data_IF_710941852123
#
_entry.id   IF_710941852123
#
_cell.length_a   1.000
_cell.length_b   1.000
_cell.length_c   1.000
_cell.angle_alpha   90.00
_cell.angle_beta   90.00
_cell.angle_gamma   90.00
#
_symmetry.space_group_name_H-M   'P 1'
#
loop_
_entity.id
_entity.type
_entity.pdbx_description
1 polymer ?
#
# COMPACT_ATOMS: atom_id res chain seq x y z
N UNK A 1 -30.39 -11.64 1.01
CA UNK A 1 -28.96 -10.35 1.22
C UNK A 1 -28.01 -10.61 1.91
N UNK A 2 -27.51 -12.08 2.76
CA UNK A 2 -26.89 -12.16 3.36
C UNK A 2 -25.71 -12.92 2.99
N UNK A 3 -25.39 -13.42 1.70
CA UNK A 3 -24.67 -14.30 0.98
C UNK A 3 -23.32 -13.32 0.62
N UNK A 4 -23.85 -12.34 -0.03
CA UNK A 4 -23.42 -11.30 -0.85
C UNK A 4 -22.10 -10.42 0.84
N UNK A 5 -23.01 -10.21 1.63
CA UNK A 5 -21.97 -9.78 2.81
C UNK A 5 -21.28 -10.53 3.33
N UNK A 6 -21.69 -11.90 3.25
CA UNK A 6 -20.47 -13.16 3.98
C UNK A 6 -19.25 -13.27 2.90
N UNK A 7 -19.43 -13.22 1.77
CA UNK A 7 -18.33 -12.82 0.45
C UNK A 7 -17.61 -11.71 0.46
N UNK A 8 -17.98 -10.80 1.39
CA UNK A 8 -17.13 -9.15 1.34
C UNK A 8 -16.65 -9.58 2.57
N UNK A 9 -16.86 -9.93 3.55
CA UNK A 9 -16.21 -10.15 4.85
C UNK A 9 -15.40 -11.31 4.61
N UNK A 10 -15.21 -12.36 3.95
CA UNK A 10 -14.43 -13.29 3.33
C UNK A 10 -13.42 -12.72 2.82
N UNK A 11 -13.64 -12.25 1.67
CA UNK A 11 -13.25 -11.59 0.58
C UNK A 11 -12.22 -10.51 1.36
N UNK A 12 -12.64 -9.83 2.04
CA UNK A 12 -11.61 -8.65 2.85
C UNK A 12 -10.50 -9.08 4.14
N UNK A 13 -11.42 -10.25 4.83
CA UNK A 13 -10.13 -10.81 5.41
C UNK A 13 -8.94 -11.90 4.89
N UNK A 14 -9.54 -12.34 3.71
CA UNK A 14 -8.47 -13.20 3.25
C UNK A 14 -7.93 -12.41 2.14
N UNK A 15 -7.79 -11.20 1.79
CA UNK A 15 -7.26 -9.91 0.92
C UNK A 15 -6.35 -9.48 1.66
N UNK A 16 -6.78 -9.35 2.73
CA UNK A 16 -6.05 -7.91 3.90
C UNK A 16 -4.94 -9.07 4.62
N UNK A 17 -5.08 -10.15 5.02
CA UNK A 17 -4.11 -11.24 5.46
C UNK A 17 -2.75 -11.59 4.60
N UNK A 18 -3.62 -12.10 3.25
CA UNK A 18 -2.31 -12.29 2.74
C UNK A 18 -1.74 -11.24 1.63
N UNK A 19 -2.49 -9.55 1.65
CA UNK A 19 -1.36 -8.36 1.05
C UNK A 19 -0.78 -8.16 2.72
N UNK A 20 -0.98 -8.27 3.57
CA UNK A 20 -0.23 -7.72 5.31
C UNK A 20 1.10 -8.50 5.07
N UNK A 21 0.80 -10.02 4.98
CA UNK A 21 2.17 -10.68 5.14
C UNK A 21 3.30 -10.94 3.27
N UNK A 22 2.20 -10.39 2.36
CA UNK A 22 3.38 -10.24 1.43
C UNK A 22 3.94 -8.83 1.88
N UNK A 23 3.20 -7.89 1.75
CA UNK A 23 3.77 -6.25 2.05
C UNK A 23 4.97 -6.24 3.32
N UNK A 24 4.73 -7.20 4.41
CA UNK A 24 5.76 -7.45 5.43
C UNK A 24 7.31 -7.87 4.73
N UNK A 25 6.59 -9.33 3.81
CA UNK A 25 7.72 -9.80 3.31
C UNK A 25 8.86 -8.98 2.68
N UNK A 26 8.14 -8.59 1.40
CA UNK A 26 8.22 -7.59 0.12
C UNK A 26 9.84 -6.61 1.08
N UNK A 27 8.77 -5.40 2.38
CA UNK A 27 9.34 -4.81 3.14
C UNK A 27 10.37 -5.21 4.00
N UNK A 28 10.54 -6.63 4.06
CA UNK A 28 11.80 -7.01 5.06
C UNK A 28 13.07 -7.22 3.80
N UNK A 29 12.48 -7.50 3.01
CA UNK A 29 13.86 -8.05 1.94
C UNK A 29 14.43 -6.56 1.17
N UNK A 30 13.29 -5.67 1.23
CA UNK A 30 13.81 -4.57 0.83
C UNK A 30 14.89 -3.07 1.48
N UNK A 31 13.87 -3.36 3.05
CA UNK A 31 15.10 -2.86 3.59
C UNK A 31 15.90 -2.12 3.80
N UNK A 32 17.38 -3.64 3.74
CA UNK A 32 18.68 -3.50 2.84
C UNK A 32 19.35 -2.73 2.24
N UNK A 33 18.57 -2.17 1.10
CA UNK A 33 18.88 -0.92 0.68
C UNK A 33 18.26 0.52 0.77
N UNK A 34 17.41 1.06 0.50
CA UNK A 34 17.10 2.53 0.76
C UNK A 34 15.52 2.58 1.46
N UNK A 35 15.90 3.22 3.06
CA UNK A 35 14.87 3.01 3.47
C UNK A 35 13.77 3.49 3.25
N UNK A 36 13.33 4.74 2.08
CA UNK A 36 12.57 5.26 1.52
C UNK A 36 11.60 4.02 0.43
N UNK A 37 12.55 3.26 -0.41
CA UNK A 37 12.08 2.59 -1.38
C UNK A 37 11.05 1.51 -0.46
N UNK A 38 11.80 0.91 0.45
CA UNK A 38 10.99 -0.23 0.62
C UNK A 38 9.61 0.02 1.10
N UNK A 39 9.02 0.94 1.99
CA UNK A 39 7.62 1.11 2.21
C UNK A 39 6.78 1.15 1.19
N UNK A 40 7.32 2.07 0.16
CA UNK A 40 6.90 2.28 -1.36
C UNK A 40 6.47 1.37 -2.07
N UNK A 41 7.44 0.73 -1.84
CA UNK A 41 7.46 -0.63 -2.80
C UNK A 41 6.37 -2.11 -2.17
N UNK A 42 6.57 -1.89 -0.94
CA UNK A 42 6.00 -2.51 -0.13
C UNK A 42 4.33 -2.34 -0.21
N UNK A 43 3.83 -1.73 0.00
CA UNK A 43 2.74 -0.95 0.56
C UNK A 43 2.39 -0.76 -1.25
N UNK A 44 2.50 -0.38 -2.30
CA UNK A 44 2.03 -0.65 -3.36
C UNK A 44 2.01 -2.07 -4.03
N UNK A 45 2.84 -2.75 -4.17
CA UNK A 45 2.42 -4.74 -4.34
C UNK A 45 1.39 -5.13 -3.39
N UNK A 46 1.60 -5.13 -2.04
CA UNK A 46 0.60 -5.42 -0.87
C UNK A 46 -1.16 -4.72 -1.50
N UNK A 47 -1.05 -3.50 -1.35
CA UNK A 47 -2.49 -3.02 -1.86
C UNK A 47 -2.70 -3.50 -3.08
N UNK A 48 -1.72 -3.76 -4.28
CA UNK A 48 -2.42 -4.34 -5.22
C UNK A 48 -2.75 -5.39 -5.30
N UNK A 49 -2.46 -6.62 -4.65
CA UNK A 49 -2.62 -7.98 -4.12
C UNK A 49 -3.98 -8.03 -3.41
N UNK A 50 -3.95 -7.01 -2.56
CA UNK A 50 -5.30 -6.98 -1.79
C UNK A 50 -6.26 -6.23 -2.30
N UNK A 51 -6.62 -5.47 -3.41
CA UNK A 51 -7.60 -5.22 -4.29
C UNK A 51 -7.81 -6.10 -5.11
N UNK A 52 -7.17 -6.77 -5.59
CA UNK A 52 -7.32 -7.95 -7.02
C UNK A 52 -8.14 -9.12 -5.60
N UNK A 53 -7.17 -9.90 -5.10
CA UNK A 53 -8.04 -10.68 -3.93
C UNK A 53 -9.43 -10.52 -3.38
N UNK A 54 -9.51 -9.00 -3.55
CA UNK A 54 -11.31 -8.54 -2.20
C UNK A 54 -12.34 -8.71 -3.10
N UNK A 55 -11.63 -8.06 -4.98
CA UNK A 55 -12.99 -7.68 -5.99
C UNK A 55 -12.84 -9.03 -6.49
N UNK A 56 -12.02 -9.88 -6.80
CA UNK A 56 -11.77 -11.20 -7.18
C UNK A 56 -13.15 -12.33 -6.27
N UNK A 57 -12.73 -12.40 -5.24
CA UNK A 57 -13.33 -13.19 -4.42
C UNK A 57 -15.12 -12.41 -3.92
N UNK A 58 -14.85 -11.17 -3.93
CA UNK A 58 -15.77 -10.74 -3.17
C UNK A 58 -17.65 -10.88 -4.45
N UNK A 59 -16.73 -10.40 -5.40
CA UNK A 59 -17.79 -10.12 -6.61
C UNK A 59 -17.47 -11.25 -7.71
N UNK A 60 -17.11 -12.32 -6.99
CA UNK A 60 -16.99 -13.44 -7.95
C UNK A 60 -18.54 -14.03 -8.38
N UNK A 61 -18.60 -14.06 -9.87
CA UNK A 61 -19.58 -14.68 -10.49
C UNK A 61 -20.73 -13.61 -10.48
N UNK A 62 -20.83 -12.16 -9.93
CA UNK A 62 -22.07 -11.46 -9.71
C UNK A 62 -22.42 -10.45 -11.02
N UNK A 63 -21.86 -11.03 -12.21
CA UNK A 63 -22.08 -10.31 -13.55
C UNK A 63 -21.30 -8.84 -13.40
N UNK A 64 -20.74 -8.27 -12.48
CA UNK A 64 -20.45 -7.05 -12.38
C UNK A 64 -18.55 -7.36 -12.55
N UNK A 65 -18.48 -6.64 -13.39
CA UNK A 65 -16.31 -6.29 -13.96
C UNK A 65 -15.70 -6.09 -13.14
N UNK A 66 -15.62 -6.81 -12.13
CA UNK A 66 -14.23 -6.57 -11.07
C UNK A 66 -13.28 -6.49 -11.58
N UNK A 67 -13.13 -6.82 -12.68
CA UNK A 67 -11.33 -5.98 -13.40
C UNK A 67 -11.40 -5.11 -13.30
N UNK A 68 -12.35 -4.52 -14.27
CA UNK A 68 -12.50 -2.85 -14.39
C UNK A 68 -12.66 -2.09 -12.97
N UNK A 69 -13.45 -2.90 -11.85
CA UNK A 69 -13.39 -1.92 -10.99
C UNK A 69 -12.40 -1.92 -10.05
N UNK A 70 -11.54 -2.94 -9.94
CA UNK A 70 -9.97 -3.52 -9.04
C UNK A 70 -8.82 -2.25 -10.04
N UNK A 71 -9.16 -2.42 -11.14
CA UNK A 71 -8.66 -1.90 -12.28
C UNK A 71 -8.25 -0.26 -11.85
N UNK A 72 -9.47 0.66 -11.74
CA UNK A 72 -10.08 1.96 -10.98
C UNK A 72 -9.62 2.41 -9.60
N UNK A 73 -9.67 0.94 -8.59
CA UNK A 73 -9.16 1.09 -7.54
C UNK A 73 -7.48 1.61 -7.25
N UNK A 74 -6.79 0.76 -8.30
CA UNK A 74 -5.11 1.00 -8.19
C UNK A 74 -4.81 1.90 -8.83
N UNK A 75 -5.67 2.43 -9.34
CA UNK A 75 -5.33 3.62 -10.60
C UNK A 75 -5.28 5.14 -9.47
N UNK A 76 -6.58 4.96 -8.73
CA UNK A 76 -6.60 6.00 -8.05
C UNK A 76 -5.39 5.52 -6.38
N UNK A 77 -5.21 4.48 -6.60
CA UNK A 77 -4.02 4.29 -4.98
C UNK A 77 -2.72 4.35 -5.13
N UNK A 78 -2.40 3.89 -6.63
CA UNK A 78 -1.14 4.51 -7.51
C UNK A 78 -0.99 6.33 -7.54
N UNK A 79 -1.83 6.67 -7.80
CA UNK A 79 -2.20 8.17 -8.08
C UNK A 79 -1.62 8.86 -6.89
N UNK A 80 -2.68 8.74 -5.78
CA UNK A 80 -2.63 8.95 -4.09
C UNK A 80 -1.22 8.58 -3.69
N UNK A 81 -0.73 7.46 -3.84
CA UNK A 81 0.80 7.35 -3.49
C UNK A 81 2.33 7.82 -4.10
N UNK A 82 1.48 8.36 -5.25
CA UNK A 82 2.84 9.13 -6.18
C UNK A 82 2.60 10.53 -5.36
N UNK A 83 1.47 11.42 -5.37
CA UNK A 83 1.21 12.56 -4.59
C UNK A 83 1.47 12.52 -3.24
N UNK A 84 1.61 12.11 -2.64
CA UNK A 84 2.10 11.29 -1.19
C UNK A 84 3.54 11.32 -1.04
N UNK A 85 4.30 10.83 -2.21
CA UNK A 85 6.01 11.13 -2.29
C UNK A 85 6.22 12.53 -1.76
N UNK A 86 5.47 13.44 -2.55
CA UNK A 86 6.01 14.90 -2.38
C UNK A 86 6.09 15.70 -0.78
N UNK A 87 5.21 15.17 -0.06
CA UNK A 87 5.12 16.10 1.34
C UNK A 87 6.36 14.96 2.03
N UNK A 88 6.34 13.74 1.84
CA UNK A 88 7.84 12.84 2.67
C UNK A 88 8.39 13.26 2.37
N UNK A 89 9.03 13.70 1.08
CA UNK A 89 10.46 14.04 0.40
C UNK A 89 10.51 15.32 0.90
N UNK A 90 10.19 16.22 1.02
CA UNK A 90 9.87 18.09 2.24
C UNK A 90 10.02 17.56 3.41
N UNK A 91 9.82 16.75 4.28
CA UNK A 91 9.85 16.13 5.36
C UNK A 91 11.37 15.64 5.93
N UNK A 92 11.65 14.80 5.22
CA UNK A 92 12.93 14.23 5.14
C UNK A 92 13.91 15.50 4.78
N UNK A 93 13.78 16.33 4.11
CA UNK A 93 14.66 17.19 3.84
C UNK A 93 14.72 18.42 5.20
N UNK A 94 13.88 18.62 5.79
CA UNK A 94 13.78 19.12 7.32
C UNK A 94 14.51 18.25 8.31
N UNK A 95 14.44 17.21 8.53
CA UNK A 95 14.76 16.74 9.51
C UNK A 95 16.33 16.35 9.27
N UNK A 96 16.62 16.62 7.95
CA UNK A 96 17.98 16.82 7.39
C UNK A 96 18.65 17.79 8.16
N UNK A 97 17.71 18.75 7.56
CA UNK A 97 17.96 20.38 8.13
C UNK A 97 18.80 20.70 9.45
N UNK A 98 17.43 19.66 10.54
CA UNK A 98 17.65 19.87 11.63
C UNK A 98 18.87 19.08 12.43
N UNK A 99 18.82 18.09 12.01
CA UNK A 99 20.11 17.10 12.29
C UNK A 99 21.69 17.54 12.06
N UNK A 100 21.65 18.64 10.96
CA UNK A 100 22.90 19.25 10.22
C UNK A 100 22.99 20.71 11.26
N UNK A 101 21.78 21.50 11.90
CA UNK A 101 22.03 22.15 12.66
C UNK A 101 22.19 22.25 13.91
N UNK A 102 21.92 21.24 14.87
CA UNK A 102 21.99 20.90 16.29
C UNK A 102 23.55 20.39 16.06
N UNK A 103 24.15 19.37 15.29
CA UNK A 103 25.44 18.89 15.41
C UNK A 103 26.56 20.31 15.23
N UNK A 104 26.21 21.52 14.44
CA UNK A 104 27.27 22.98 14.81
C UNK A 104 26.71 23.45 15.43
N UNK A 105 25.59 23.47 16.44
CA UNK A 105 25.58 24.38 18.11
C UNK A 105 26.50 23.22 19.01
N UNK A 106 26.42 22.32 18.94
CA UNK A 106 27.39 21.17 19.88
C UNK A 106 29.06 21.24 19.66
N UNK A 107 29.38 22.01 18.96
CA UNK A 107 30.70 22.15 18.26
C UNK A 107 31.21 23.82 18.73
#
# INVERSE_FOLDING_TARGET
>A
SDLISIRIAIGSGTAFLVAQLIDVHIFDRLRKKIWFIAPLTSSLIGSSIDTFLFFSISFYGTGINWVTLSFGDLSVKIFVALAMLIPFRLLLYRIQEISSSNKKINV
#
